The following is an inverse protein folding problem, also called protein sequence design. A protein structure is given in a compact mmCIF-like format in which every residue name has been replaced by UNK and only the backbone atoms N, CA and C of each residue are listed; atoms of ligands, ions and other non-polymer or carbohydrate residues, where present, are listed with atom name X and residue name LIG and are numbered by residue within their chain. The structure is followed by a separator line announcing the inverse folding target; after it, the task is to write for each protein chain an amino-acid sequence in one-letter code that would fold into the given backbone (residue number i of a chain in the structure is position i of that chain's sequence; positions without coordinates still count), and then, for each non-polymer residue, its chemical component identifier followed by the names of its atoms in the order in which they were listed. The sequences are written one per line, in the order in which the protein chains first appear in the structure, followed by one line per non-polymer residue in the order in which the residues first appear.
data_IF_325460099621
#
_entry.id   IF_325460099621
#
_cell.length_a   1.000
_cell.length_b   1.000
_cell.length_c   1.000
_cell.angle_alpha   90.00
_cell.angle_beta   90.00
_cell.angle_gamma   90.00
#
_symmetry.space_group_name_H-M   'P 1'
#
loop_
_entity.id
_entity.type
_entity.pdbx_description
1 polymer ?
#
# COMPACT_ATOMS: atom_id res chain seq x y z
N UNK A 1 4.04 13.51 -10.91
CA UNK A 1 5.47 13.74 -9.53
C UNK A 1 4.15 15.31 -8.67
N UNK A 2 4.11 14.96 -7.45
CA UNK A 2 3.67 16.09 -6.96
C UNK A 2 5.25 17.27 -5.95
N UNK A 3 5.63 17.88 -7.42
CA UNK A 3 6.96 18.38 -6.61
C UNK A 3 7.01 19.16 -5.57
N UNK A 4 7.85 19.86 -4.65
CA UNK A 4 7.68 20.81 -3.59
C UNK A 4 7.67 21.99 -4.00
N UNK A 5 6.69 22.97 -3.11
CA UNK A 5 5.91 23.87 -3.00
C UNK A 5 6.26 25.15 -2.75
N UNK A 6 6.61 24.93 -0.97
CA UNK A 6 7.36 25.83 -0.17
C UNK A 6 8.19 24.96 0.34
N UNK A 7 8.92 25.93 0.86
CA UNK A 7 9.94 25.13 1.79
C UNK A 7 9.10 24.99 3.25
N UNK A 8 9.27 23.87 4.31
CA UNK A 8 8.54 24.05 5.68
C UNK A 8 9.19 25.24 6.52
N UNK A 9 8.49 25.70 7.25
CA UNK A 9 8.87 26.30 8.37
C UNK A 9 10.03 25.79 9.58
N UNK A 10 10.74 26.33 10.85
CA UNK A 10 11.53 25.62 11.25
C UNK A 10 10.65 24.03 12.31
N UNK A 11 11.70 23.31 11.82
CA UNK A 11 11.78 22.19 13.02
C UNK A 11 11.27 21.13 11.66
N UNK A 12 10.45 21.06 11.12
CA UNK A 12 9.62 19.75 9.86
C UNK A 12 10.83 19.15 9.61
N UNK A 13 11.47 18.35 9.46
CA UNK A 13 12.07 17.13 8.25
C UNK A 13 11.50 16.18 7.41
N UNK A 14 12.40 16.16 6.03
CA UNK A 14 11.19 15.26 5.35
C UNK A 14 11.86 13.43 5.98
N UNK A 15 10.79 12.20 5.80
CA UNK A 15 11.16 11.20 6.09
C UNK A 15 11.81 10.63 6.05
N UNK A 16 12.53 10.94 4.63
CA UNK A 16 14.11 10.64 3.66
C UNK A 16 15.08 11.00 4.70
N UNK A 17 15.54 12.21 5.55
CA UNK A 17 16.09 13.09 6.04
C UNK A 17 16.48 12.48 7.68
N UNK A 18 15.19 12.11 8.12
CA UNK A 18 14.84 11.22 9.24
C UNK A 18 15.59 9.58 9.12
N UNK A 19 15.25 9.14 8.44
CA UNK A 19 15.52 7.54 7.75
C UNK A 19 17.38 7.52 7.48
N UNK A 20 17.63 8.49 6.70
CA UNK A 20 19.17 8.66 6.48
C UNK A 20 20.14 9.21 8.01
N UNK A 21 19.51 10.00 9.04
CA UNK A 21 19.95 10.50 10.15
C UNK A 21 19.78 9.43 11.25
N UNK A 22 18.91 8.62 10.98
CA UNK A 22 18.89 7.05 11.94
C UNK A 22 19.88 6.03 11.42
N UNK A 23 19.51 5.95 10.22
CA UNK A 23 21.36 5.07 9.36
C UNK A 23 22.40 5.17 9.96
N UNK A 24 23.33 6.46 9.84
CA UNK A 24 24.14 6.79 10.78
C UNK A 24 23.73 6.74 12.29
N UNK A 25 23.20 6.83 12.87
CA UNK A 25 23.31 6.43 14.57
C UNK A 25 23.39 5.07 14.77
N UNK A 26 23.15 4.39 13.77
CA UNK A 26 22.78 2.84 14.04
C UNK A 26 23.64 1.90 13.26
N UNK A 27 24.53 2.76 12.71
CA UNK A 27 25.98 2.19 11.96
C UNK A 27 25.77 1.41 11.10
N UNK A 28 24.63 2.27 10.33
CA UNK A 28 24.29 1.43 9.04
C UNK A 28 24.24 2.05 7.45
N UNK A 29 24.50 3.31 7.80
CA UNK A 29 24.41 4.48 6.66
C UNK A 29 25.29 4.15 5.50
N UNK A 30 26.58 3.37 5.22
CA UNK A 30 26.70 2.71 4.99
C UNK A 30 26.67 1.58 3.23
N UNK A 31 25.58 1.53 4.19
CA UNK A 31 24.49 0.15 3.49
C UNK A 31 23.76 0.62 2.23
N UNK A 32 23.91 0.26 1.15
CA UNK A 32 23.21 0.01 -0.37
C UNK A 32 21.68 0.55 0.02
N UNK A 33 21.30 2.20 -0.40
CA UNK A 33 20.06 2.39 0.00
C UNK A 33 20.19 3.52 0.91
N UNK A 34 21.41 4.04 1.37
CA UNK A 34 21.43 5.03 2.22
C UNK A 34 22.61 6.00 1.68
N UNK A 35 22.71 7.52 1.80
CA UNK A 35 23.74 7.86 1.17
C UNK A 35 23.34 8.73 -0.15
N UNK A 36 21.76 8.46 -0.47
CA UNK A 36 21.51 8.87 -1.49
C UNK A 36 20.60 10.14 -1.61
N UNK A 37 20.20 11.17 -2.02
CA UNK A 37 19.07 12.31 -2.10
C UNK A 37 17.97 11.55 -2.86
N UNK A 38 16.55 12.30 -2.21
CA UNK A 38 15.41 11.92 -2.39
C UNK A 38 15.91 11.72 -4.02
N UNK A 39 16.27 12.63 -4.96
CA UNK A 39 16.13 12.32 -6.62
C UNK A 39 16.88 11.56 -6.82
N UNK A 40 17.81 10.96 -6.54
CA UNK A 40 18.61 9.96 -6.67
C UNK A 40 18.23 8.83 -6.71
N UNK A 41 17.11 8.88 -5.36
CA UNK A 41 16.23 7.74 -5.44
C UNK A 41 15.15 7.29 -6.70
N UNK A 42 14.57 8.51 -6.45
CA UNK A 42 13.52 8.59 -7.22
C UNK A 42 14.33 7.95 -9.33
N UNK A 43 15.14 8.53 -9.34
CA UNK A 43 16.35 8.25 -10.64
C UNK A 43 16.29 6.88 -11.13
N UNK A 44 16.93 6.38 -9.36
CA UNK A 44 17.02 4.88 -9.51
C UNK A 44 16.09 4.13 -10.32
N UNK A 45 14.88 4.36 -9.17
CA UNK A 45 13.55 3.55 -9.38
C UNK A 45 12.74 4.02 -10.50
N UNK A 46 12.66 5.07 -11.85
CA UNK A 46 12.91 5.33 -12.55
C UNK A 46 13.72 4.63 -13.92
N UNK A 47 14.71 4.64 -13.91
CA UNK A 47 15.49 4.12 -14.47
C UNK A 47 15.59 2.59 -14.85
N UNK A 48 15.65 1.66 -13.59
CA UNK A 48 15.38 1.03 -13.75
C UNK A 48 13.82 -0.09 -14.03
N UNK A 49 13.16 0.73 -14.48
CA UNK A 49 12.11 0.67 -15.73
C UNK A 49 12.00 1.23 -16.70
N UNK A 50 12.92 1.93 -17.03
CA UNK A 50 13.05 2.40 -18.25
C UNK A 50 11.77 3.77 -18.57
N UNK A 51 12.21 4.46 -17.04
CA UNK A 51 11.04 5.38 -17.37
C UNK A 51 11.42 7.03 -17.67
N UNK A 52 12.60 7.10 -17.50
CA UNK A 52 13.44 8.47 -17.41
C UNK A 52 13.95 8.83 -15.87
N UNK A 53 14.17 10.00 -15.81
CA UNK A 53 14.48 10.77 -14.69
C UNK A 53 13.37 11.41 -13.77
N UNK A 54 14.04 11.61 -12.67
CA UNK A 54 13.11 12.96 -12.41
C UNK A 54 12.97 14.23 -12.89
N UNK A 55 14.06 14.43 -13.20
CA UNK A 55 13.91 15.95 -14.21
C UNK A 55 12.67 15.31 -15.30
N UNK A 56 13.02 14.38 -16.30
CA UNK A 56 11.94 13.69 -17.25
C UNK A 56 10.24 14.04 -16.46
N UNK A 57 10.32 13.04 -16.07
CA UNK A 57 8.82 13.45 -14.82
C UNK A 57 8.56 14.41 -14.41
N UNK A 58 9.28 15.03 -13.66
CA UNK A 58 8.98 16.47 -13.41
C UNK A 58 8.26 17.70 -14.63
N UNK A 59 8.95 17.29 -15.69
CA UNK A 59 8.67 17.89 -16.63
C UNK A 59 7.25 17.36 -17.64
N UNK A 60 6.77 15.84 -17.35
CA UNK A 60 5.80 15.28 -17.63
C UNK A 60 4.43 14.96 -17.30
N UNK A 61 5.19 15.68 -15.81
CA UNK A 61 4.27 15.50 -14.54
C UNK A 61 3.34 14.07 -14.27
N UNK A 62 3.09 13.59 -14.92
CA UNK A 62 2.60 11.65 -14.82
C UNK A 62 3.36 10.94 -15.65
N UNK A 63 3.40 9.92 -15.49
CA UNK A 63 3.18 8.52 -16.55
C UNK A 63 1.96 7.52 -16.47
N UNK A 64 1.29 7.51 -17.99
CA UNK A 64 0.56 6.46 -18.12
C UNK A 64 0.99 5.46 -18.03
N UNK A 65 0.83 4.21 -16.88
CA UNK A 65 1.10 3.10 -16.59
C UNK A 65 -0.40 2.07 -16.61
N UNK A 66 -1.64 2.86 -17.53
CA UNK A 66 -2.46 1.94 -17.50
C UNK A 66 -2.21 0.72 -18.19
N UNK A 67 -2.80 -0.72 -18.01
CA UNK A 67 -2.30 -1.23 -18.79
C UNK A 67 -3.12 -1.43 -19.92
N UNK A 68 -2.93 -2.10 -20.74
CA UNK A 68 -3.78 -2.30 -22.47
C UNK A 68 -5.30 -2.61 -22.22
N UNK A 69 -6.03 -2.54 -22.82
CA UNK A 69 -7.77 -2.54 -22.88
C UNK A 69 -8.15 -4.41 -21.87
N UNK A 70 -7.36 -4.70 -22.71
CA UNK A 70 -7.60 -5.89 -22.64
C UNK A 70 -7.46 -6.75 -20.84
N UNK A 71 -5.91 -6.83 -20.70
CA UNK A 71 -5.74 -7.00 -19.10
C UNK A 71 -6.48 -5.92 -18.24
N UNK A 72 -6.76 -4.64 -18.69
CA UNK A 72 -7.87 -3.72 -17.64
C UNK A 72 -9.38 -4.60 -17.31
N UNK A 73 -9.32 -5.04 -18.17
CA UNK A 73 -10.74 -5.70 -18.46
C UNK A 73 -11.15 -7.29 -18.33
N UNK A 74 -9.83 -7.58 -17.71
CA UNK A 74 -9.57 -9.29 -17.17
C UNK A 74 -10.13 -10.48 -18.60
N UNK A 75 -10.12 -9.62 -20.07
CA UNK A 75 -10.65 -10.61 -21.44
C UNK A 75 -9.66 -11.92 -21.41
N UNK A 76 -8.62 -11.72 -20.94
CA UNK A 76 -7.51 -12.63 -20.78
C UNK A 76 -7.53 -13.58 -19.51
N UNK A 77 -7.89 -13.27 -18.16
CA UNK A 77 -8.40 -13.69 -17.19
C UNK A 77 -8.07 -12.91 -15.85
N UNK A 78 -8.15 -13.11 -14.69
CA UNK A 78 -7.94 -12.94 -13.31
C UNK A 78 -6.10 -12.58 -13.08
N UNK A 79 -6.10 -11.91 -12.17
CA UNK A 79 -4.28 -12.60 -11.47
C UNK A 79 -4.33 -13.09 -11.28
N UNK A 80 -5.23 -14.18 -10.58
CA UNK A 80 -4.73 -15.62 -10.24
C UNK A 80 -4.29 -16.75 -10.67
N UNK A 81 -3.25 -17.48 -10.53
CA UNK A 81 -2.68 -18.45 -10.88
C UNK A 81 -3.43 -19.49 -11.92
N UNK A 82 -4.70 -19.30 -11.95
CA UNK A 82 -5.73 -20.65 -12.82
C UNK A 82 -6.33 -19.32 -13.80
N UNK A 83 -6.11 -18.10 -14.08
CA UNK A 83 -7.10 -17.07 -14.28
C UNK A 83 -8.45 -17.00 -13.95
N UNK A 84 -8.71 -17.87 -13.30
CA UNK A 84 -10.24 -17.12 -12.29
C UNK A 84 -10.43 -16.54 -11.68
N UNK A 85 -11.95 -15.78 -11.54
CA UNK A 85 -12.38 -15.44 -10.69
C UNK A 85 -12.88 -16.59 -9.68
N UNK A 86 -12.42 -15.76 -7.86
CA UNK A 86 -12.80 -16.14 -6.58
C UNK A 86 -14.35 -16.11 -6.78
N UNK A 87 -15.30 -16.99 -6.29
CA UNK A 87 -16.42 -16.53 -5.78
C UNK A 87 -16.35 -17.57 -4.54
N UNK A 88 -15.96 -18.31 -4.08
CA UNK A 88 -15.15 -18.78 -2.79
C UNK A 88 -14.08 -17.83 -2.31
N UNK A 89 -14.42 -17.36 -1.30
CA UNK A 89 -13.58 -17.13 -0.56
C UNK A 89 -12.36 -17.43 0.25
N UNK A 90 -11.17 -17.16 0.25
CA UNK A 90 -10.10 -18.00 0.94
C UNK A 90 -9.44 -16.93 1.95
N UNK A 91 -10.11 -16.79 2.94
CA UNK A 91 -10.11 -16.22 4.33
C UNK A 91 -8.51 -16.29 4.71
N UNK A 92 -7.73 -17.18 4.59
CA UNK A 92 -6.48 -17.96 5.39
C UNK A 92 -5.58 -17.85 4.48
N UNK A 93 -5.69 -18.31 3.22
CA UNK A 93 -4.70 -18.26 2.20
C UNK A 93 -4.06 -17.17 1.35
N UNK A 94 -4.87 -15.76 1.57
CA UNK A 94 -4.53 -15.14 0.96
C UNK A 94 -3.39 -14.30 1.55
N UNK A 95 -2.23 -13.44 0.48
CA UNK A 95 -1.15 -12.88 1.19
C UNK A 95 -1.90 -11.32 0.92
N UNK A 96 -1.86 -10.37 2.24
CA UNK A 96 -1.87 -9.16 2.50
C UNK A 96 -1.17 -8.51 2.90
N UNK A 97 -0.87 -6.86 2.64
CA UNK A 97 0.58 -6.31 2.84
C UNK A 97 0.23 -6.07 4.66
N UNK A 98 -0.78 -6.05 5.58
CA UNK A 98 -1.06 -6.04 6.49
C UNK A 98 -1.34 -7.21 7.12
N UNK A 99 -1.38 -8.36 6.52
CA UNK A 99 -1.65 -9.66 6.87
C UNK A 99 -0.32 -9.99 8.36
N UNK A 100 -0.74 -10.38 9.48
CA UNK A 100 -0.28 -10.30 10.50
C UNK A 100 0.69 -11.88 10.48
N UNK A 101 2.31 -11.43 11.40
CA UNK A 101 3.16 -12.83 11.47
C UNK A 101 2.36 -13.94 11.79
N UNK A 102 2.75 -14.97 11.11
CA UNK A 102 2.40 -16.22 11.44
C UNK A 102 2.57 -16.60 13.00
N UNK A 103 3.21 -16.20 13.73
CA UNK A 103 3.45 -16.22 15.02
C UNK A 103 2.23 -15.67 16.28
N UNK A 104 1.64 -14.03 15.55
CA UNK A 104 0.17 -13.55 16.17
C UNK A 104 -1.23 -14.35 15.22
N UNK A 105 -1.24 -15.24 14.04
CA UNK A 105 -2.47 -15.92 13.89
C UNK A 105 -2.89 -14.97 13.18
N UNK A 106 -4.13 -15.10 12.35
CA UNK A 106 -4.91 -14.51 11.99
C UNK A 106 -5.96 -13.61 13.21
N UNK A 107 -6.24 -12.36 12.57
CA UNK A 107 -7.20 -11.18 13.09
C UNK A 107 -8.34 -11.13 13.16
N UNK A 108 -9.62 -11.55 13.84
CA UNK A 108 -10.94 -11.62 13.84
C UNK A 108 -11.36 -12.83 13.65
N UNK A 109 -12.72 -12.96 13.50
CA UNK A 109 -13.17 -14.32 14.07
C UNK A 109 -13.79 -14.73 12.59
N UNK A 110 -12.37 -15.57 11.97
CA UNK A 110 -12.17 -15.67 10.51
C UNK A 110 -12.87 -16.67 10.25
N UNK A 111 -12.94 -17.76 10.81
CA UNK A 111 -14.17 -18.75 11.11
C UNK A 111 -15.78 -19.06 10.95
N UNK A 112 -16.11 -17.35 11.27
CA UNK A 112 -17.06 -16.96 11.21
C UNK A 112 -17.86 -16.53 9.64
N UNK A 113 -16.81 -16.44 9.10
CA UNK A 113 -16.88 -15.54 7.84
C UNK A 113 -17.51 -16.82 6.85
N UNK A 114 -18.40 -16.12 5.99
CA UNK A 114 -18.86 -17.29 4.86
C UNK A 114 -18.03 -17.47 3.44
N UNK A 115 -18.18 -18.89 2.78
CA UNK A 115 -16.93 -19.23 2.12
C UNK A 115 -17.56 -18.84 0.85
N UNK A 116 -18.97 -18.38 0.56
CA UNK A 116 -19.59 -17.48 -0.62
C UNK A 116 -19.98 -16.07 -0.10
N UNK A 117 -20.02 -15.06 -1.16
CA UNK A 117 -20.65 -13.77 -0.86
C UNK A 117 -22.27 -14.06 -0.01
N UNK A 118 -22.19 -13.85 0.75
CA UNK A 118 -23.33 -13.76 1.99
C UNK A 118 -23.16 -13.00 2.76
N UNK A 119 -24.47 -12.62 3.56
CA UNK A 119 -24.29 -12.09 5.14
C UNK A 119 -23.66 -12.58 5.84
N UNK A 120 -23.36 -11.59 6.82
CA UNK A 120 -22.19 -12.14 8.17
C UNK A 120 -22.34 -11.27 9.06
N UNK A 121 -23.33 -11.72 10.65
CA UNK A 121 -23.29 -10.80 11.46
C UNK A 121 -21.90 -10.50 12.33
N UNK A 122 -21.02 -9.48 11.73
CA UNK A 122 -19.99 -8.96 12.34
C UNK A 122 -19.93 -7.93 13.27
N UNK A 123 -21.31 -6.95 13.41
CA UNK A 123 -21.16 -5.61 13.67
C UNK A 123 -21.70 -5.76 15.24
N UNK A 124 -20.81 -4.56 16.31
CA UNK A 124 -22.10 -4.21 17.23
C UNK A 124 -23.06 -4.15 16.86
N UNK A 125 -24.28 -4.99 17.95
CA UNK A 125 -25.49 -4.43 17.67
C UNK A 125 -26.06 -3.92 18.90
N UNK A 126 -27.00 -2.76 18.74
CA UNK A 126 -27.56 -2.49 19.74
C UNK A 126 -28.28 -2.93 20.99
N UNK A 127 -27.80 -3.29 22.19
CA UNK A 127 -28.30 -3.41 23.44
C UNK A 127 -29.08 -2.27 24.51
N UNK A 128 -29.13 -2.67 25.54
CA UNK A 128 -29.94 -1.81 27.05
C UNK A 128 -28.80 -1.49 27.46
N UNK A 129 -27.90 -1.21 26.99
CA UNK A 129 -26.51 -0.90 28.01
C UNK A 129 -25.98 0.53 26.64
N UNK A 130 -25.83 -0.48 25.36
CA UNK A 130 -25.56 0.40 23.90
C UNK A 130 -26.93 0.55 22.80
N UNK A 131 -27.47 1.77 23.79
CA UNK A 131 -28.91 2.10 22.62
C UNK A 131 -28.72 2.90 21.44
N UNK A 132 -27.79 3.05 21.51
CA UNK A 132 -27.44 3.74 19.53
C UNK A 132 -25.98 3.42 19.04
N UNK A 133 -26.32 2.59 18.17
CA UNK A 133 -25.29 2.55 16.62
C UNK A 133 -24.06 3.56 16.64
N UNK A 134 -22.73 3.68 16.75
CA UNK A 134 -21.81 4.42 16.23
C UNK A 134 -21.50 3.91 14.78
N UNK A 135 -21.50 5.01 13.64
CA UNK A 135 -21.49 4.74 12.63
C UNK A 135 -19.99 5.97 12.17
N UNK A 136 -19.15 5.12 11.81
CA UNK A 136 -17.83 5.82 11.58
C UNK A 136 -17.89 6.43 10.18
N UNK A 137 -18.99 7.30 9.30
CA UNK A 137 -19.22 7.23 8.22
C UNK A 137 -17.39 8.16 7.53
N UNK A 138 -16.87 8.11 6.64
CA UNK A 138 -15.68 8.81 6.29
C UNK A 138 -16.42 10.44 5.83
N UNK A 139 -15.04 10.78 5.97
CA UNK A 139 -15.45 12.52 5.94
C UNK A 139 -15.33 12.94 4.28
#
# INVERSE_FOLDING_TARGET
LGPKLIDPPEGPRSNHFVIEELGKRLGVGDRPGFGMTEQQHIDTILGKRGLGSFSSLKQQKWLDLQPDFEAAHFIDGFGHADGKFRFRADWTGQAAPNRPPKSMGLFGPVARLPEFPDHVDLIEVVDAAHPFRLATSPA
#
